data_IF_828769701047
#
_entry.id   IF_828769701047
#
_cell.length_a   1.000
_cell.length_b   1.000
_cell.length_c   1.000
_cell.angle_alpha   90.00
_cell.angle_beta   90.00
_cell.angle_gamma   90.00
#
_symmetry.space_group_name_H-M   'P 1'
#
loop_
_entity.id
_entity.type
_entity.pdbx_description
1 polymer ?
#
# COMPACT_ATOMS: atom_id res chain seq x y z
N UNK A 1 3.69 27.59 0.21
CA UNK A 1 3.39 26.96 1.51
C UNK A 1 2.20 26.26 1.61
N UNK A 2 2.16 24.90 1.92
CA UNK A 2 1.15 24.36 2.12
C UNK A 2 0.65 24.01 4.01
N UNK A 3 -0.76 24.37 3.63
CA UNK A 3 -1.05 24.32 4.81
C UNK A 3 -1.05 23.00 5.86
N UNK A 4 -0.97 22.90 7.12
CA UNK A 4 -1.08 21.67 8.01
C UNK A 4 -2.68 21.00 7.40
N UNK A 5 -3.45 21.49 6.98
CA UNK A 5 -4.83 20.47 6.55
C UNK A 5 -4.08 20.03 5.44
N UNK A 6 -3.73 20.08 4.58
CA UNK A 6 -3.06 19.79 3.13
C UNK A 6 -2.08 18.23 3.59
N UNK A 7 -1.71 18.10 4.41
CA UNK A 7 -0.35 17.16 4.59
C UNK A 7 -1.43 16.30 5.14
N UNK A 8 -2.45 16.76 5.68
CA UNK A 8 -2.75 15.49 6.65
C UNK A 8 -3.90 15.00 5.85
N UNK A 9 -4.46 15.78 5.56
CA UNK A 9 -5.12 15.32 4.23
C UNK A 9 -5.36 14.48 3.15
N UNK A 10 -4.00 14.69 2.90
CA UNK A 10 -3.21 13.89 1.96
C UNK A 10 -2.95 12.29 2.17
N UNK A 11 -2.34 12.50 3.49
CA UNK A 11 -1.92 11.12 4.22
C UNK A 11 -3.12 10.44 4.68
N UNK A 12 -4.16 11.29 5.07
CA UNK A 12 -5.35 10.52 5.23
C UNK A 12 -6.05 9.96 4.05
N UNK A 13 -6.15 10.95 2.47
CA UNK A 13 -6.41 10.09 1.47
C UNK A 13 -5.36 8.88 1.36
N UNK A 14 -4.30 8.64 1.44
CA UNK A 14 -3.14 7.79 1.33
C UNK A 14 -3.62 6.60 1.70
N UNK A 15 -3.96 6.47 3.23
CA UNK A 15 -4.70 5.50 3.70
C UNK A 15 -6.17 4.99 2.97
N UNK A 16 -6.87 5.93 2.79
CA UNK A 16 -7.94 5.18 2.04
C UNK A 16 -7.80 4.75 0.92
N UNK A 17 -7.41 5.14 0.24
CA UNK A 17 -7.20 4.90 -1.24
C UNK A 17 -6.10 3.65 -1.16
N UNK A 18 -5.02 3.27 0.02
CA UNK A 18 -4.38 2.02 -0.09
C UNK A 18 -5.71 1.06 0.50
N UNK A 19 -6.05 1.33 1.77
CA UNK A 19 -7.23 0.32 2.47
C UNK A 19 -8.05 -0.35 1.19
N UNK A 20 -8.67 0.26 0.66
CA UNK A 20 -9.51 -0.13 -0.42
C UNK A 20 -8.46 -1.01 -1.44
N UNK A 21 -7.45 -0.53 -2.41
CA UNK A 21 -6.86 -1.42 -2.67
C UNK A 21 -5.94 -2.30 -2.44
N UNK A 22 -6.09 -2.45 -1.27
CA UNK A 22 -5.75 -3.50 -0.43
C UNK A 22 -6.74 -4.75 -0.29
N UNK A 23 -7.75 -4.46 0.06
CA UNK A 23 -8.78 -5.53 0.03
C UNK A 23 -9.68 -6.14 -1.50
N UNK A 24 -8.77 -5.44 -2.44
CA UNK A 24 -8.94 -6.57 -3.80
C UNK A 24 -7.60 -7.45 -3.53
N UNK A 25 -7.05 -7.13 -2.99
CA UNK A 25 -5.99 -9.00 -2.94
C UNK A 25 -7.08 -10.18 -2.74
N UNK A 26 -8.35 -9.87 -2.03
CA UNK A 26 -9.23 -11.29 -1.70
C UNK A 26 -9.57 -11.63 -3.08
N UNK A 27 -9.91 -10.77 -4.20
CA UNK A 27 -10.09 -11.64 -5.67
C UNK A 27 -9.02 -11.79 -6.38
N UNK A 28 -7.91 -11.59 -6.11
CA UNK A 28 -6.41 -12.50 -6.63
C UNK A 28 -6.21 -13.47 -5.93
N UNK A 29 -6.38 -13.78 -4.56
CA UNK A 29 -6.76 -15.31 -3.38
C UNK A 29 -7.99 -15.59 -4.27
N UNK A 30 -9.17 -15.64 -4.72
CA UNK A 30 -9.85 -16.26 -4.89
C UNK A 30 -9.56 -16.72 -6.64
N UNK A 31 -9.05 -15.89 -7.69
CA UNK A 31 -8.34 -16.44 -8.91
C UNK A 31 -7.22 -17.33 -8.52
N UNK A 32 -6.33 -17.03 -7.94
CA UNK A 32 -5.02 -17.91 -7.51
C UNK A 32 -5.08 -19.33 -7.20
N UNK A 33 -6.35 -19.61 -6.51
CA UNK A 33 -6.65 -20.57 -5.54
C UNK A 33 -8.17 -21.53 -5.98
N UNK A 34 -8.40 -20.45 -6.92
CA UNK A 34 -10.05 -20.94 -7.58
C UNK A 34 -10.84 -21.62 -6.52
N UNK A 35 -11.41 -20.66 -5.54
CA UNK A 35 -12.41 -20.94 -4.17
C UNK A 35 -13.29 -20.18 -4.84
N UNK A 36 -14.24 -19.97 -3.70
CA UNK A 36 -15.21 -19.39 -3.29
C UNK A 36 -14.89 -18.14 -2.76
N UNK A 37 -15.34 -16.94 -2.95
CA UNK A 37 -14.98 -15.58 -2.08
C UNK A 37 -15.03 -15.22 -0.60
N UNK A 38 -15.97 -16.57 -0.17
CA UNK A 38 -15.83 -16.52 1.13
C UNK A 38 -14.71 -16.91 1.84
N UNK A 39 -14.13 -18.19 1.02
CA UNK A 39 -12.98 -19.44 1.96
C UNK A 39 -11.81 -18.20 1.41
N UNK A 40 -11.66 -17.23 0.44
CA UNK A 40 -10.81 -16.38 -0.12
C UNK A 40 -10.51 -14.94 1.44
N UNK A 41 -11.86 -14.95 1.40
CA UNK A 41 -12.02 -13.74 2.56
C UNK A 41 -11.66 -14.49 3.96
N UNK A 42 -11.74 -16.04 4.38
CA UNK A 42 -11.12 -16.38 5.67
C UNK A 42 -9.58 -16.45 5.26
N UNK A 43 -8.90 -16.51 4.50
CA UNK A 43 -7.34 -16.67 3.84
C UNK A 43 -6.76 -15.18 4.23
N UNK A 44 -7.51 -14.29 4.04
CA UNK A 44 -7.36 -12.79 4.18
C UNK A 44 -7.28 -12.19 5.52
N UNK A 45 -8.42 -12.64 5.84
CA UNK A 45 -8.66 -12.21 7.40
C UNK A 45 -7.58 -13.19 8.14
N UNK A 46 -7.00 -14.43 8.04
CA UNK A 46 -6.62 -15.19 8.85
C UNK A 46 -4.66 -14.14 8.59
N UNK A 47 -4.35 -13.79 7.66
CA UNK A 47 -3.04 -13.24 7.35
C UNK A 47 -2.83 -11.86 8.06
N UNK A 48 -2.77 -11.45 9.20
CA UNK A 48 -3.03 -10.32 9.87
C UNK A 48 -1.69 -8.95 9.55
N UNK A 49 -1.57 -9.26 8.30
CA UNK A 49 -0.25 -8.07 8.02
C UNK A 49 -0.30 -8.36 6.60
N UNK A 50 -0.17 -7.05 6.07
CA UNK A 50 -0.50 -6.71 4.55
C UNK A 50 0.95 -7.76 3.75
N UNK A 51 1.92 -7.23 4.52
CA UNK A 51 3.06 -8.03 3.89
C UNK A 51 3.03 -9.46 3.86
N UNK A 52 2.31 -10.18 4.56
CA UNK A 52 1.69 -11.73 4.57
C UNK A 52 1.01 -11.95 3.52
N UNK A 53 -0.23 -10.89 3.17
CA UNK A 53 -1.18 -11.16 2.38
C UNK A 53 -0.48 -10.97 0.93
N UNK A 54 0.51 -9.94 0.73
CA UNK A 54 1.07 -10.11 -0.92
C UNK A 54 2.24 -11.06 -1.02
N UNK A 55 2.86 -11.46 0.29
CA UNK A 55 3.61 -12.66 0.28
C UNK A 55 3.36 -14.00 -0.46
N UNK A 56 1.79 -14.62 0.48
CA UNK A 56 1.03 -15.59 -0.28
C UNK A 56 0.99 -15.14 -1.64
N UNK A 57 -0.23 -14.20 -2.14
CA UNK A 57 -0.57 -13.58 -3.47
C UNK A 57 0.75 -14.05 -4.57
N UNK A 58 2.00 -13.24 -4.35
CA UNK A 58 3.29 -13.66 -4.36
C UNK A 58 3.92 -15.05 -4.91
N UNK A 59 3.39 -16.23 -3.44
CA UNK A 59 3.89 -17.13 -3.85
C UNK A 59 3.33 -17.94 -4.73
N UNK A 60 1.79 -18.26 -4.55
CA UNK A 60 0.64 -18.76 -5.28
C UNK A 60 1.02 -18.06 -6.75
N UNK A 61 1.43 -16.78 -7.10
CA UNK A 61 1.05 -16.51 -8.65
C UNK A 61 2.79 -17.14 -9.42
N UNK A 62 3.46 -17.71 -8.38
CA UNK A 62 4.72 -18.46 -8.62
C UNK A 62 4.15 -20.09 -9.22
N UNK A 63 3.49 -20.43 -8.54
CA UNK A 63 2.91 -22.25 -8.62
C UNK A 63 2.80 -22.36 -10.53
N UNK A 64 3.42 -23.36 -10.63
CA UNK A 64 3.31 -23.80 -12.16
C UNK A 64 1.90 -24.12 -12.71
N UNK A 65 1.19 -24.17 -12.30
CA UNK A 65 -0.44 -23.92 -12.50
C UNK A 65 -1.03 -22.68 -12.92
N UNK A 66 -0.43 -21.64 -12.12
CA UNK A 66 -0.96 -20.30 -12.94
C UNK A 66 -0.05 -20.11 -14.19
N UNK A 67 -1.29 -19.23 -14.93
CA UNK A 67 -1.01 -18.77 -16.42
C UNK A 67 0.30 -18.22 -16.53
N UNK A 68 1.15 -18.22 -17.66
CA UNK A 68 2.30 -17.24 -17.70
C UNK A 68 1.92 -15.44 -17.32
N UNK A 69 0.73 -15.36 -18.18
CA UNK A 69 0.24 -13.97 -18.06
C UNK A 69 -0.11 -13.44 -16.72
N UNK A 70 -1.53 -14.11 -16.61
CA UNK A 70 -1.59 -14.06 -15.02
C UNK A 70 -0.53 -13.72 -13.97
N UNK A 71 0.69 -14.98 -14.23
CA UNK A 71 1.56 -15.00 -13.24
C UNK A 71 2.51 -12.97 -13.50
N UNK A 72 2.54 -12.89 -14.42
CA UNK A 72 3.61 -11.91 -15.21
C UNK A 72 2.83 -10.81 -14.42
N UNK A 73 1.61 -10.35 -14.73
CA UNK A 73 0.54 -9.59 -14.15
C UNK A 73 0.50 -8.95 -12.98
N UNK A 74 -0.19 -9.94 -12.17
CA UNK A 74 0.37 -10.38 -10.56
C UNK A 74 1.42 -9.82 -10.11
N UNK A 75 2.16 -10.47 -10.40
CA UNK A 75 3.60 -10.07 -10.01
C UNK A 75 4.26 -8.61 -10.19
N UNK A 76 3.64 -7.83 -11.19
CA UNK A 76 3.95 -6.80 -11.21
C UNK A 76 3.19 -5.81 -10.84
N UNK A 77 2.06 -6.04 -10.39
CA UNK A 77 1.34 -5.15 -9.46
C UNK A 77 1.73 -5.61 -8.11
N UNK A 78 1.87 -6.53 -7.51
CA UNK A 78 2.41 -6.71 -6.10
C UNK A 78 4.18 -5.77 -5.85
N UNK A 79 4.83 -6.04 -6.88
CA UNK A 79 6.33 -5.29 -7.01
C UNK A 79 5.93 -4.04 -6.87
N UNK A 80 4.70 -3.08 -7.57
CA UNK A 80 3.93 -1.94 -7.57
C UNK A 80 3.75 -1.85 -5.86
N UNK A 81 2.69 -2.56 -5.26
CA UNK A 81 2.06 -2.02 -4.23
C UNK A 81 3.45 -2.34 -3.02
N UNK A 82 4.61 -3.18 -3.26
CA UNK A 82 5.48 -3.38 -2.42
C UNK A 82 6.13 -1.90 -2.13
N UNK A 83 6.36 -1.23 -3.27
CA UNK A 83 6.71 -0.04 -3.62
C UNK A 83 6.31 1.14 -2.25
N UNK A 84 4.50 1.31 -3.17
CA UNK A 84 3.70 1.88 -2.13
C UNK A 84 3.06 2.07 -0.83
N UNK A 85 4.01 0.60 -0.40
CA UNK A 85 3.65 0.04 1.18
C UNK A 85 4.97 1.06 1.97
N UNK A 86 6.25 1.08 1.47
CA UNK A 86 7.28 1.48 1.71
C UNK A 86 6.40 3.06 1.94
N UNK A 87 6.27 3.60 1.24
CA UNK A 87 5.73 4.81 0.83
C UNK A 87 4.30 5.74 2.04
N UNK A 88 3.47 4.63 2.21
CA UNK A 88 2.39 4.38 2.94
C UNK A 88 3.32 4.22 4.45
N UNK A 89 4.28 3.44 4.57
CA UNK A 89 4.82 3.17 5.88
C UNK A 89 5.77 4.80 6.51
N UNK A 90 6.59 5.27 5.54
CA UNK A 90 7.09 6.35 5.73
C UNK A 90 6.33 7.26 6.50
N UNK A 91 5.28 8.00 5.84
CA UNK A 91 3.87 9.02 6.09
C UNK A 91 2.97 8.17 7.07
N UNK A 92 3.17 7.30 7.93
CA UNK A 92 2.28 7.10 8.64
C UNK A 92 3.08 6.97 10.22
N UNK A 93 4.10 6.70 10.11
CA UNK A 93 5.14 6.68 11.36
C UNK A 93 6.26 7.87 11.40
N UNK A 94 5.93 8.25 10.84
CA UNK A 94 6.18 10.46 10.61
C UNK A 94 5.80 10.57 12.16
N UNK A 95 7.08 11.64 12.92
CA UNK A 95 6.20 12.34 13.88
C UNK A 95 5.88 13.96 13.11
N UNK A 96 4.89 14.76 12.94
CA UNK A 96 4.73 15.86 13.02
C UNK A 96 4.89 16.91 13.76
N UNK A 97 5.85 17.66 13.54
CA UNK A 97 6.39 18.60 14.53
C UNK A 97 6.07 20.16 14.20
N UNK A 98 5.48 20.54 15.48
CA UNK A 98 5.13 21.99 15.62
C UNK A 98 5.64 23.06 16.02
N UNK A 99 6.24 24.68 15.36
CA UNK A 99 6.34 25.49 15.98
C UNK A 99 5.71 26.11 17.11
N UNK A 100 6.30 27.60 17.60
CA UNK A 100 5.36 27.81 18.96
C UNK A 100 4.15 28.73 18.63
N UNK A 101 3.91 28.95 17.24
CA UNK A 101 2.54 28.87 16.66
C UNK A 101 1.58 27.81 16.55
N UNK A 102 1.72 26.62 16.75
CA UNK A 102 1.22 25.40 16.33
C UNK A 102 1.23 24.97 14.73
N UNK A 103 1.81 26.03 13.99
CA UNK A 103 1.96 25.68 12.42
C UNK A 103 3.15 24.27 12.63
N UNK A 104 2.86 23.65 11.56
CA UNK A 104 4.04 22.43 11.45
C UNK A 104 5.23 22.78 10.65
N UNK A 105 6.43 23.39 11.03
CA UNK A 105 7.11 24.12 10.83
C UNK A 105 8.67 22.81 10.03
N UNK A 106 8.26 21.19 10.52
CA UNK A 106 9.05 20.51 10.41
C UNK A 106 8.12 19.08 9.97
N UNK A 107 8.27 18.08 9.20
CA UNK A 107 7.67 16.66 9.79
C UNK A 107 9.22 16.06 10.03
N UNK A 108 9.20 15.71 11.51
CA UNK A 108 10.66 14.78 11.88
C UNK A 108 10.29 13.71 11.48
N UNK A 109 10.83 13.04 10.52
CA UNK A 109 10.98 11.42 9.98
C UNK A 109 12.12 10.58 11.34
N UNK A 110 11.23 10.69 12.33
CA UNK A 110 11.67 10.08 13.55
C UNK A 110 11.75 8.22 13.21
N UNK A 111 12.44 8.21 12.20
CA UNK A 111 13.48 6.80 11.93
C UNK A 111 14.30 6.79 13.62
N UNK A 112 13.72 6.06 14.95
CA UNK A 112 14.41 5.93 15.46
C UNK A 112 15.41 4.73 15.20
N UNK A 113 16.55 5.04 15.15
CA UNK A 113 17.65 4.05 14.35
C UNK A 113 18.30 3.74 15.58
N UNK A 114 17.96 2.69 16.11
CA UNK A 114 19.08 1.98 16.93
C UNK A 114 20.41 1.48 16.80
N UNK A 115 21.58 1.80 16.80
CA UNK A 115 22.54 1.50 16.66
C UNK A 115 23.32 0.69 18.14
N UNK A 116 24.28 -0.28 18.06
CA UNK A 116 24.36 -0.68 18.96
C UNK A 116 24.90 0.31 20.12
N UNK A 117 25.29 1.19 20.18
CA UNK A 117 25.76 2.10 21.42
C UNK A 117 24.53 3.09 21.77
N UNK A 118 23.52 3.81 20.86
CA UNK A 118 22.85 4.57 20.64
C UNK A 118 21.28 4.74 20.22
N UNK A 119 20.70 5.25 20.57
CA UNK A 119 19.62 5.47 19.85
C UNK A 119 19.62 6.94 19.27
N UNK A 120 19.51 7.14 18.10
CA UNK A 120 19.85 8.89 17.22
C UNK A 120 18.56 9.08 16.87
N UNK A 121 17.83 9.96 16.82
CA UNK A 121 16.82 10.96 16.43
C UNK A 121 17.00 10.78 14.76
N UNK A 122 16.21 10.43 13.98
CA UNK A 122 15.82 9.83 12.58
C UNK A 122 16.55 11.51 11.66
N UNK A 123 16.40 10.76 10.44
CA UNK A 123 16.93 12.20 9.27
C UNK A 123 15.68 13.00 9.23
N UNK A 124 15.82 14.20 10.17
CA UNK A 124 14.67 15.58 9.70
C UNK A 124 14.25 16.13 8.20
N UNK A 125 13.31 15.25 7.43
CA UNK A 125 12.98 15.47 6.36
C UNK A 125 11.94 16.64 6.19
N UNK A 126 11.99 17.83 6.17
CA UNK A 126 11.17 19.48 5.79
C UNK A 126 10.00 18.32 4.98
N UNK A 127 8.96 18.88 5.49
CA UNK A 127 7.65 18.76 4.62
C UNK A 127 7.89 19.74 3.25
N UNK A 128 8.77 20.17 2.16
CA UNK A 128 8.67 20.93 1.28
C UNK A 128 7.27 20.42 0.50
N UNK A 129 7.34 21.29 -0.67
CA UNK A 129 7.01 21.28 -2.09
C UNK A 129 6.85 19.58 -2.74
N UNK A 130 8.17 19.15 -2.92
CA UNK A 130 8.55 17.96 -3.37
C UNK A 130 7.80 16.87 -2.83
N UNK A 131 8.15 16.94 -0.93
CA UNK A 131 7.36 15.95 -0.46
C UNK A 131 5.86 15.62 -0.68
N UNK A 132 5.53 16.87 -1.01
CA UNK A 132 3.92 16.94 -1.20
C UNK A 132 3.45 16.59 -2.72
N UNK A 133 4.29 16.73 -3.57
CA UNK A 133 4.15 16.29 -5.07
C UNK A 133 4.70 14.67 -5.18
N UNK A 134 5.33 14.28 -4.42
CA UNK A 134 5.58 12.97 -3.81
C UNK A 134 4.61 12.20 -3.12
N UNK A 135 4.06 12.65 -2.44
CA UNK A 135 2.55 12.09 -1.56
C UNK A 135 1.53 11.99 -2.60
N UNK A 136 0.95 13.39 -3.49
CA UNK A 136 0.41 13.13 -4.38
C UNK A 136 0.75 11.80 -5.59
N UNK A 137 1.75 11.73 -6.26
CA UNK A 137 2.03 11.13 -6.98
C UNK A 137 1.90 9.47 -6.44
N UNK A 138 1.90 8.93 -5.33
CA UNK A 138 1.84 7.93 -4.20
C UNK A 138 1.00 7.24 -4.38
N UNK A 139 -0.05 8.25 -3.80
CA UNK A 139 -1.59 8.47 -4.05
C UNK A 139 -2.21 8.30 -5.76
N UNK A 140 -1.49 8.81 -6.61
CA UNK A 140 -1.70 8.18 -7.76
C UNK A 140 -1.34 7.09 -8.29
N UNK A 141 -0.47 6.85 -8.10
CA UNK A 141 0.36 4.98 -8.47
C UNK A 141 -0.68 4.20 -7.41
N UNK A 142 -0.91 4.30 -6.55
CA UNK A 142 -2.05 3.23 -5.85
C UNK A 142 -3.27 3.56 -6.59
N UNK A 143 -4.05 4.33 -6.96
CA UNK A 143 -5.14 4.24 -7.68
C UNK A 143 -4.89 3.58 -9.21
N UNK A 144 -3.95 4.05 -9.94
CA UNK A 144 -3.30 3.41 -10.97
C UNK A 144 -3.33 1.92 -10.63
N UNK A 145 -2.53 1.41 -9.85
CA UNK A 145 -2.61 -0.42 -9.47
C UNK A 145 -3.97 -0.93 -9.28
N UNK A 146 -4.65 -0.04 -8.32
CA UNK A 146 -6.41 -0.08 -8.10
C UNK A 146 -7.13 -0.44 -9.55
N UNK A 147 -6.78 -0.13 -10.35
CA UNK A 147 -7.30 0.22 -11.85
C UNK A 147 -6.81 -0.92 -12.42
N UNK A 148 -5.56 -1.29 -12.49
CA UNK A 148 -4.45 -2.66 -12.86
C UNK A 148 -5.53 -4.14 -12.59
N UNK A 149 -5.82 -3.49 -11.15
CA UNK A 149 -6.34 -5.10 -10.15
C UNK A 149 -7.48 -4.97 -11.03
N UNK A 150 -8.64 -3.92 -10.60
CA UNK A 150 -9.80 -4.15 -11.61
C UNK A 150 -9.90 -4.97 -12.87
N UNK A 151 -9.02 -4.38 -13.54
CA UNK A 151 -9.03 -4.99 -14.78
C UNK A 151 -8.60 -6.73 -15.24
N UNK A 152 -7.87 -6.65 -14.16
CA UNK A 152 -7.00 -8.26 -14.26
C UNK A 152 -8.48 -8.83 -13.33
N UNK A 153 -9.39 -8.42 -12.64
CA UNK A 153 -10.71 -9.01 -11.59
C UNK A 153 -11.01 -9.34 -12.47
N UNK A 154 -12.22 -8.38 -13.31
CA UNK A 154 -12.83 -8.38 -14.52
C UNK A 154 -12.89 -9.40 -15.47
N UNK A 155 -11.05 -9.51 -16.15
CA UNK A 155 -10.99 -10.57 -17.07
C UNK A 155 -10.92 -12.06 -16.66
N UNK A 156 -10.27 -11.80 -15.37
CA UNK A 156 -10.70 -13.13 -14.55
C UNK A 156 -11.64 -14.59 -14.45
N UNK A 157 -11.99 -15.50 -15.07
CA UNK A 157 -12.97 -16.32 -15.36
C UNK A 157 -13.36 -17.08 -13.86
N UNK A 158 -12.52 -17.04 -12.95
CA UNK A 158 -12.21 -17.54 -11.14
C UNK A 158 -13.64 -16.63 -10.63
N UNK A 159 -13.54 -15.23 -11.06
CA UNK A 159 -14.23 -14.32 -10.49
C UNK A 159 -15.37 -13.76 -10.51
N UNK A 160 -16.19 -14.43 -9.91
CA UNK A 160 -17.87 -14.03 -10.49
C UNK A 160 -17.93 -12.53 -10.31
N UNK A 161 -19.17 -12.28 -11.96
CA UNK A 161 -19.85 -11.32 -11.73
C UNK A 161 -20.24 -10.62 -10.27
N UNK A 162 -21.43 -11.54 -9.64
CA UNK A 162 -22.09 -11.62 -8.56
C UNK A 162 -21.04 -11.08 -6.83
N UNK A 163 -19.75 -11.01 -7.25
CA UNK A 163 -18.85 -10.64 -6.23
C UNK A 163 -18.54 -8.90 -6.49
N UNK A 164 -18.23 -8.64 -7.62
CA UNK A 164 -18.03 -7.20 -8.02
C UNK A 164 -19.16 -6.15 -8.20
#
# INVERSE_FOLDING_TARGET
MAVMSDVLLLVGRLNYVWTNTESLMIYLIVHLMKVEKEAAIVVFLTLNTTRARMDLIERLAKLPSTDAKDRKTILSIMARLKKEARTRNKYNHCIYSFDEKGEIASTQLMRLVEDDSQVRYGKVERMDEKEIEHLEKSIADIVAVSKDMWSFIHASPHVSADYL
#
